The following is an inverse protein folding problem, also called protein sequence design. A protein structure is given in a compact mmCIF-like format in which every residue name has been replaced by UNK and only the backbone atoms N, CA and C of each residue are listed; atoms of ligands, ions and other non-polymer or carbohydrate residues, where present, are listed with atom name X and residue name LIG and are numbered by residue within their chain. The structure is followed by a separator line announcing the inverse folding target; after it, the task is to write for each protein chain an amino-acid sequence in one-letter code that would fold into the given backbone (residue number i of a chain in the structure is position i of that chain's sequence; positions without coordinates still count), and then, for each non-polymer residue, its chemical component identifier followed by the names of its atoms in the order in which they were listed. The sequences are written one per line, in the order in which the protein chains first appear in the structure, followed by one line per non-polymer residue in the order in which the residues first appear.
data_IF_031442471805
#
_entry.id   IF_031442471805
#
_cell.length_a   1.000
_cell.length_b   1.000
_cell.length_c   1.000
_cell.angle_alpha   90.00
_cell.angle_beta   90.00
_cell.angle_gamma   90.00
#
_symmetry.space_group_name_H-M   'P 1'
#
loop_
_entity.id
_entity.type
_entity.pdbx_description
1 polymer ?
#
# COMPACT_ATOMS: atom_id res chain seq x y z
N UNK A 1 -0.94 -19.91 4.37
CA UNK A 1 -0.10 -19.37 3.72
C UNK A 1 0.92 -18.32 4.65
N UNK A 2 2.29 -18.06 4.79
CA UNK A 2 2.61 -17.06 5.63
C UNK A 2 3.26 -15.67 5.30
N UNK A 3 2.35 -15.00 5.17
CA UNK A 3 2.18 -13.87 4.48
C UNK A 3 3.16 -12.78 5.18
N UNK A 4 4.30 -12.28 4.32
CA UNK A 4 5.60 -11.73 4.86
C UNK A 4 5.01 -10.22 3.82
N UNK A 5 4.28 -9.38 4.83
CA UNK A 5 3.72 -8.35 3.94
C UNK A 5 4.75 -7.03 4.05
N UNK A 6 5.93 -7.29 5.19
CA UNK A 6 6.48 -5.85 5.26
C UNK A 6 7.94 -6.13 3.56
N UNK A 7 8.06 -7.51 3.33
CA UNK A 7 9.25 -8.08 2.18
C UNK A 7 8.10 -7.98 0.90
N UNK A 8 6.93 -8.06 1.00
CA UNK A 8 6.50 -7.91 -0.84
C UNK A 8 5.94 -6.50 -0.46
N UNK A 9 5.69 -5.59 0.13
CA UNK A 9 5.48 -4.03 0.04
C UNK A 9 6.76 -3.60 -0.63
N UNK A 10 8.66 -3.68 0.03
CA UNK A 10 9.14 -3.11 -0.41
C UNK A 10 9.49 -4.15 -2.15
N UNK A 11 9.10 -5.31 -1.78
CA UNK A 11 8.82 -5.85 -3.56
C UNK A 11 8.50 -5.09 -4.71
N UNK A 12 6.99 -5.17 -4.44
CA UNK A 12 6.05 -4.35 -5.28
C UNK A 12 6.32 -2.97 -5.50
N UNK A 13 7.61 -2.31 -4.32
CA UNK A 13 7.96 -0.77 -4.69
C UNK A 13 8.90 -0.72 -5.71
N UNK A 14 9.74 -1.54 -5.42
CA UNK A 14 10.99 -2.23 -6.68
C UNK A 14 10.51 -2.40 -7.70
N UNK A 15 9.51 -3.31 -7.91
CA UNK A 15 8.86 -3.60 -9.47
C UNK A 15 8.25 -2.55 -9.80
N UNK A 16 7.38 -1.79 -8.84
CA UNK A 16 6.72 -0.38 -9.79
C UNK A 16 7.29 0.53 -10.25
N UNK A 17 8.33 0.82 -9.52
CA UNK A 17 9.58 2.03 -9.83
C UNK A 17 10.33 1.47 -11.05
N UNK A 18 10.48 -0.20 -11.22
CA UNK A 18 11.33 -0.21 -12.59
C UNK A 18 10.10 -0.04 -13.34
N UNK A 19 9.26 -1.22 -13.54
CA UNK A 19 7.59 -0.53 -14.64
C UNK A 19 7.47 0.86 -14.88
N UNK A 20 7.65 1.78 -14.08
CA UNK A 20 7.30 3.04 -14.09
C UNK A 20 8.25 3.86 -14.60
N UNK A 21 9.85 3.37 -14.74
CA UNK A 21 10.82 4.05 -15.57
C UNK A 21 10.44 3.09 -17.07
N UNK A 22 10.47 2.21 -17.36
CA UNK A 22 10.20 2.00 -18.51
C UNK A 22 8.29 1.95 -19.52
N UNK A 23 7.69 3.17 -18.74
CA UNK A 23 6.44 4.01 -19.06
C UNK A 23 5.82 2.61 -19.14
N UNK A 24 5.19 1.69 -18.32
CA UNK A 24 4.77 0.61 -18.03
C UNK A 24 3.38 0.87 -16.75
N UNK A 25 2.95 2.36 -17.08
CA UNK A 25 2.19 2.99 -16.20
C UNK A 25 0.56 1.86 -15.14
N UNK A 26 0.16 1.03 -16.26
CA UNK A 26 -1.27 0.38 -15.59
C UNK A 26 -0.32 -0.85 -14.55
N UNK A 27 0.62 -1.41 -14.95
CA UNK A 27 1.50 -2.49 -14.43
C UNK A 27 2.25 -1.55 -12.95
N UNK A 28 2.82 -0.55 -13.13
CA UNK A 28 3.13 0.10 -12.06
C UNK A 28 2.51 0.83 -11.26
N UNK A 29 1.35 1.20 -11.51
CA UNK A 29 0.35 1.31 -10.46
C UNK A 29 -0.28 0.91 -9.69
N UNK A 30 -0.70 -0.55 -10.27
CA UNK A 30 -1.38 -1.27 -9.92
C UNK A 30 -0.16 -1.99 -8.51
N UNK A 31 1.10 -2.12 -8.65
CA UNK A 31 2.03 -2.46 -7.69
C UNK A 31 2.16 -0.96 -6.77
N UNK A 32 2.29 0.13 -7.34
CA UNK A 32 2.09 0.98 -6.31
C UNK A 32 1.40 0.88 -4.98
N UNK A 33 -0.44 0.62 -5.27
CA UNK A 33 -1.27 0.16 -4.60
C UNK A 33 -0.97 -1.01 -3.59
N UNK A 34 -0.12 -2.02 -4.19
CA UNK A 34 -0.12 -3.05 -3.66
C UNK A 34 0.70 -3.11 -2.97
N UNK A 35 2.08 -2.29 -3.07
CA UNK A 35 3.03 -1.96 -2.21
C UNK A 35 2.87 -1.02 -0.48
N UNK A 36 1.63 -0.20 -1.01
CA UNK A 36 0.81 0.64 -0.25
C UNK A 36 0.09 -0.23 1.10
N UNK A 37 -0.86 -1.43 0.10
CA UNK A 37 -1.78 -2.01 0.80
C UNK A 37 -0.82 -2.95 1.93
N UNK A 38 0.06 -3.66 1.51
CA UNK A 38 1.50 -4.48 2.38
C UNK A 38 1.88 -3.90 3.32
N UNK A 39 2.43 -2.72 3.38
CA UNK A 39 3.00 -1.27 3.94
C UNK A 39 2.19 -1.36 4.93
N UNK A 40 0.53 -1.48 4.93
CA UNK A 40 -0.06 -1.06 5.98
C UNK A 40 -0.58 -2.67 6.43
N UNK A 41 -0.95 -3.25 6.30
CA UNK A 41 -1.07 -4.72 6.59
C UNK A 41 0.40 -5.55 7.31
N UNK A 42 1.54 -4.85 7.24
CA UNK A 42 2.78 -5.01 7.82
C UNK A 42 2.45 -4.36 9.28
N UNK A 43 2.13 -3.28 9.25
CA UNK A 43 2.00 -2.73 10.87
C UNK A 43 0.34 -3.13 11.02
N UNK A 44 -0.47 -3.68 10.74
CA UNK A 44 -1.74 -4.25 11.30
C UNK A 44 -1.47 -5.46 12.03
N UNK A 45 -0.52 -6.24 11.04
CA UNK A 45 -0.21 -7.41 11.68
C UNK A 45 0.62 -7.62 12.86
N UNK A 46 0.94 -6.42 13.19
CA UNK A 46 1.56 -6.49 14.96
C UNK A 46 0.62 -5.71 15.75
N UNK A 47 -0.90 -5.51 15.45
CA UNK A 47 -1.67 -5.46 16.11
C UNK A 47 -2.39 -6.10 17.63
N UNK A 48 -2.77 -6.88 17.77
CA UNK A 48 -2.86 -8.08 18.62
C UNK A 48 -4.91 -8.18 18.09
N UNK A 49 -5.47 -6.65 18.34
CA UNK A 49 -6.51 -6.63 17.79
C UNK A 49 -6.97 -6.81 16.19
N UNK A 50 -5.88 -6.66 15.33
CA UNK A 50 -5.97 -6.98 14.09
C UNK A 50 -6.41 -8.39 14.06
N UNK A 51 -5.56 -9.33 14.55
CA UNK A 51 -5.62 -11.11 14.59
C UNK A 51 -6.82 -11.71 14.88
N UNK A 52 -6.53 -13.04 13.77
CA UNK A 52 -7.38 -13.63 14.19
C UNK A 52 -6.83 -15.26 14.11
N UNK A 53 -6.81 -16.33 14.81
CA UNK A 53 -5.89 -17.19 14.57
C UNK A 53 -4.70 -17.01 14.60
N UNK A 54 -3.83 -15.78 14.69
CA UNK A 54 -2.48 -15.65 14.10
C UNK A 54 -2.38 -15.14 13.11
N UNK A 55 -2.94 -14.62 12.15
CA UNK A 55 -3.28 -14.28 11.04
C UNK A 55 -4.55 -12.73 10.98
N UNK A 56 -3.87 -12.11 10.00
CA UNK A 56 -4.49 -10.97 9.94
C UNK A 56 -5.99 -11.02 9.62
N UNK A 57 -6.97 -10.17 10.46
CA UNK A 57 -8.30 -10.71 10.74
C UNK A 57 -8.88 -10.40 9.07
N UNK A 58 -10.26 -11.71 8.72
CA UNK A 58 -10.61 -10.78 7.77
C UNK A 58 -11.16 -9.01 7.11
N UNK A 59 -11.35 -8.68 8.41
CA UNK A 59 -12.11 -7.73 8.66
C UNK A 59 -10.41 -6.38 7.78
N UNK A 60 -9.70 -7.14 7.80
CA UNK A 60 -8.21 -6.76 7.29
C UNK A 60 -7.74 -6.56 5.84
N UNK A 61 -8.36 -7.77 5.10
CA UNK A 61 -7.94 -8.56 4.28
C UNK A 61 -8.26 -7.96 3.09
N UNK A 62 -8.36 -6.82 3.29
CA UNK A 62 -8.90 -5.58 2.32
C UNK A 62 -7.87 -5.20 0.84
N UNK A 63 -8.03 -4.60 -0.32
CA UNK A 63 -7.09 -3.46 -1.28
C UNK A 63 -6.99 -2.58 -0.53
N UNK A 64 -6.35 -1.68 -0.55
CA UNK A 64 -5.68 -0.48 -0.21
C UNK A 64 -7.00 0.73 -0.34
N UNK A 65 -7.53 0.90 -1.16
CA UNK A 65 -8.52 1.45 -1.67
C UNK A 65 -10.09 1.60 -0.58
N UNK A 66 -10.04 0.16 0.12
CA UNK A 66 -10.66 0.10 1.22
C UNK A 66 -10.49 -0.23 2.76
N UNK A 67 -9.17 -0.63 2.55
CA UNK A 67 -8.66 -0.89 4.19
C UNK A 67 -8.08 0.63 4.63
N UNK A 68 -8.09 1.58 3.68
CA UNK A 68 -7.55 3.07 4.49
C UNK A 68 -8.60 3.41 5.27
N UNK A 69 -9.76 3.11 5.34
CA UNK A 69 -10.64 3.61 6.44
C UNK A 69 -10.39 2.54 8.11
N UNK A 70 -10.20 1.35 7.56
CA UNK A 70 -9.71 0.91 8.66
C UNK A 70 -8.45 1.33 9.94
N UNK A 71 -7.54 2.00 9.23
CA UNK A 71 -6.19 2.29 9.79
C UNK A 71 -6.76 3.24 10.81
N UNK A 72 -8.09 3.89 10.58
CA UNK A 72 -7.64 5.51 11.44
C UNK A 72 -8.65 4.72 12.53
N UNK A 73 -9.15 3.54 12.54
CA UNK A 73 -9.79 3.19 13.85
C UNK A 73 -9.29 2.23 14.70
N UNK A 74 -8.18 1.91 14.25
CA UNK A 74 -7.20 0.47 15.28
C UNK A 74 -5.99 1.31 15.92
N UNK A 75 -6.11 2.60 15.96
CA UNK A 75 -4.96 2.85 17.06
C UNK A 75 -3.78 2.37 16.63
N UNK A 76 -3.38 2.05 15.00
CA UNK A 76 -2.39 2.04 14.65
C UNK A 76 -1.09 2.95 14.50
N UNK A 77 -1.21 3.79 14.68
CA UNK A 77 -0.48 5.15 14.44
C UNK A 77 0.34 5.28 15.81
N UNK A 78 0.24 4.15 17.28
CA UNK A 78 1.31 4.06 18.34
C UNK A 78 2.49 3.15 17.83
N UNK A 79 1.97 2.26 16.65
CA UNK A 79 2.66 2.08 16.60
C UNK A 79 3.91 2.42 15.23
N UNK A 80 3.26 3.14 14.64
CA UNK A 80 4.26 4.18 13.71
C UNK A 80 3.54 5.41 13.38
N UNK A 81 3.87 6.57 14.23
CA UNK A 81 3.72 7.63 14.57
C UNK A 81 3.70 8.49 13.21
N UNK A 82 4.81 8.25 12.38
CA UNK A 82 4.10 9.13 11.35
C UNK A 82 3.02 8.44 10.04
N UNK A 83 2.32 7.34 10.54
CA UNK A 83 1.39 6.91 9.65
C UNK A 83 -0.32 7.90 9.88
N UNK A 84 -0.28 8.45 11.34
CA UNK A 84 -1.12 9.42 11.57
C UNK A 84 -1.57 10.66 10.55
N UNK A 85 -0.38 11.36 10.29
CA UNK A 85 -0.53 12.51 9.08
C UNK A 85 -0.66 12.04 8.22
N UNK A 86 -0.06 10.82 7.33
CA UNK A 86 -0.24 10.54 5.80
C UNK A 86 -1.88 9.99 6.27
N UNK A 87 -2.59 9.04 7.31
CA UNK A 87 -3.74 8.97 6.99
C UNK A 87 -4.59 10.01 7.10
N UNK A 88 -4.50 11.22 7.59
CA UNK A 88 -5.06 11.84 7.77
C UNK A 88 -5.83 13.01 6.95
N UNK A 89 -4.82 12.78 6.02
CA UNK A 89 -4.39 13.96 4.53
C UNK A 89 -5.71 13.22 3.76
N UNK A 90 -6.45 12.06 3.84
CA UNK A 90 -7.19 11.66 3.19
C UNK A 90 -6.64 10.63 2.44
N UNK A 91 -7.88 9.73 1.46
CA UNK A 91 -7.34 8.37 0.81
C UNK A 91 -6.41 8.64 -0.25
N UNK A 92 -5.94 8.59 -1.15
CA UNK A 92 -4.89 9.18 -1.96
C UNK A 92 -5.47 7.63 -2.60
N UNK A 93 -5.60 6.64 -2.84
CA UNK A 93 -6.20 5.91 -3.56
C UNK A 93 -7.73 4.96 -3.67
N UNK A 94 -8.43 6.36 -3.36
CA UNK A 94 -9.88 6.77 -3.67
C UNK A 94 -10.31 5.48 -4.97
N UNK A 95 -9.43 6.40 -6.17
CA UNK A 95 -8.81 6.03 -7.85
C UNK A 95 -8.45 4.77 -7.83
N UNK A 96 -7.89 4.28 -7.18
CA UNK A 96 -7.26 2.93 -7.17
C UNK A 96 -7.98 1.55 -7.17
N UNK A 97 -8.11 1.01 -7.83
CA UNK A 97 -9.09 -0.45 -8.05
C UNK A 97 -8.20 -1.57 -8.39
N UNK A 98 -8.17 -2.77 -7.51
CA UNK A 98 -7.46 -3.82 -8.26
C UNK A 98 -7.82 -4.38 -9.58
N UNK A 99 -8.99 -4.18 -9.82
CA UNK A 99 -9.46 -4.45 -10.99
C UNK A 99 -9.42 -4.24 -12.66
N UNK A 100 -8.27 -3.00 -12.07
CA UNK A 100 -7.27 -2.16 -13.02
C UNK A 100 -6.72 -2.92 -13.91
N UNK A 101 -5.99 -3.98 -13.42
CA UNK A 101 -5.23 -5.27 -13.86
C UNK A 101 -6.18 -5.60 -15.28
N UNK A 102 -7.16 -5.94 -15.00
CA UNK A 102 -7.99 -6.25 -16.19
C UNK A 102 -8.71 -5.36 -17.26
N UNK A 103 -7.73 -4.31 -17.07
CA UNK A 103 -8.38 -3.25 -18.19
C UNK A 103 -7.75 -2.87 -19.16
N UNK A 104 -7.81 -2.07 -20.45
CA UNK A 104 -7.13 -1.98 -21.17
C UNK A 104 -5.40 -0.81 -21.16
N UNK A 105 -4.98 -0.72 -21.83
CA UNK A 105 -3.70 0.22 -21.66
C UNK A 105 -4.36 1.62 -21.82
N UNK A 106 -3.87 2.32 -20.88
CA UNK A 106 -4.20 3.90 -21.12
C UNK A 106 -5.08 4.07 -20.51
N UNK A 107 -6.01 3.31 -19.38
CA UNK A 107 -7.03 3.42 -18.57
C UNK A 107 -6.35 4.34 -16.97
N UNK A 108 -5.01 4.20 -16.88
CA UNK A 108 -4.43 5.05 -15.92
C UNK A 108 -3.91 5.90 -16.53
N UNK A 109 -3.74 7.67 -16.08
CA UNK A 109 -3.16 8.48 -16.65
C UNK A 109 -1.86 8.30 -15.44
N UNK A 110 -1.00 9.06 -16.37
CA UNK A 110 0.51 9.56 -15.62
C UNK A 110 0.09 10.12 -14.56
N UNK A 111 -0.45 10.84 -13.91
CA UNK A 111 -0.58 12.12 -12.95
C UNK A 111 -1.53 10.96 -12.03
N UNK A 112 -2.69 10.01 -12.27
CA UNK A 112 -2.68 9.39 -11.29
C UNK A 112 -1.76 8.63 -10.71
N UNK A 113 -0.97 7.52 -11.66
CA UNK A 113 0.02 7.01 -11.29
C UNK A 113 1.21 7.56 -10.35
N UNK A 114 1.50 8.59 -10.69
CA UNK A 114 2.13 9.67 -9.77
C UNK A 114 1.75 9.85 -8.73
N UNK A 115 0.57 10.19 -8.48
CA UNK A 115 -0.49 10.32 -7.30
C UNK A 115 -0.11 9.18 -5.98
N UNK A 116 -0.43 8.05 -6.56
CA UNK A 116 -0.18 6.68 -6.32
C UNK A 116 0.93 6.13 -5.74
N UNK A 117 2.34 6.86 -6.92
CA UNK A 117 3.50 6.80 -6.42
C UNK A 117 3.75 7.29 -5.81
N UNK A 118 3.60 8.48 -5.00
CA UNK A 118 3.75 9.76 -4.06
C UNK A 118 3.28 9.33 -2.74
N UNK A 119 2.11 9.29 -2.67
CA UNK A 119 1.42 8.08 -1.74
C UNK A 119 2.12 6.60 -0.80
N UNK A 120 2.13 5.86 -1.79
CA UNK A 120 2.79 5.03 -1.40
C UNK A 120 4.55 5.11 -0.72
N UNK A 121 4.95 6.04 -1.53
CA UNK A 121 6.19 6.21 -0.77
C UNK A 121 6.08 6.70 0.37
N UNK A 122 5.22 7.64 1.15
CA UNK A 122 5.03 8.65 2.19
C UNK A 122 4.70 7.22 3.12
N UNK A 123 3.71 6.16 2.69
CA UNK A 123 3.22 4.96 3.91
C UNK A 123 4.62 4.43 4.33
N UNK A 124 4.89 3.94 3.09
CA UNK A 124 6.86 2.93 2.83
C UNK A 124 7.73 3.42 4.37
N UNK A 125 7.60 5.01 4.13
CA UNK A 125 8.16 5.45 5.16
C UNK A 125 7.82 5.89 6.42
N UNK A 126 6.43 5.89 6.43
CA UNK A 126 5.90 5.91 7.81
C UNK A 126 5.56 4.62 8.42
N UNK A 127 5.89 3.66 7.71
CA UNK A 127 5.10 2.51 8.19
C UNK A 127 7.05 1.80 8.48
N UNK A 128 7.80 2.28 8.55
CA UNK A 128 9.49 2.21 8.86
C UNK A 128 9.51 0.93 7.61
N UNK A 129 9.09 1.09 6.03
CA UNK A 129 9.81 0.33 5.27
C UNK A 129 10.89 2.05 4.20
N UNK A 130 12.02 0.37 3.76
CA UNK A 130 12.49 2.01 3.24
C UNK A 130 12.92 0.74 1.59
N UNK A 131 11.39 0.59 1.34
CA UNK A 131 11.99 -0.14 -0.19
C UNK A 131 12.78 0.85 -1.32
N UNK A 132 12.72 1.99 -1.22
CA UNK A 132 13.22 3.32 -2.01
C UNK A 132 14.69 2.95 -1.67
N UNK A 133 14.74 2.53 -0.89
CA UNK A 133 16.77 2.55 -0.43
C UNK A 133 17.18 0.92 -0.75
N UNK A 134 15.87 0.11 -1.50
CA UNK A 134 16.39 -1.36 -1.68
C UNK A 134 16.80 -1.65 -3.06
N UNK A 135 17.56 -0.98 -3.45
CA UNK A 135 18.40 -0.74 -4.45
C UNK A 135 19.34 -0.60 -4.61
#
# INVERSE_FOLDING_TARGET
MNEKYDEAAQRHWRDAEWLSGEQRTENADQLYGLAAECAVKAVLSKVPGCLSDGELAPAYRKHIDKLWSSILVQGVTKLAPGLQAVVQAGNPFQDWRVEQRYAGDGVVSSSSMASHRQATKRLLGACGLSGSRGT
#
